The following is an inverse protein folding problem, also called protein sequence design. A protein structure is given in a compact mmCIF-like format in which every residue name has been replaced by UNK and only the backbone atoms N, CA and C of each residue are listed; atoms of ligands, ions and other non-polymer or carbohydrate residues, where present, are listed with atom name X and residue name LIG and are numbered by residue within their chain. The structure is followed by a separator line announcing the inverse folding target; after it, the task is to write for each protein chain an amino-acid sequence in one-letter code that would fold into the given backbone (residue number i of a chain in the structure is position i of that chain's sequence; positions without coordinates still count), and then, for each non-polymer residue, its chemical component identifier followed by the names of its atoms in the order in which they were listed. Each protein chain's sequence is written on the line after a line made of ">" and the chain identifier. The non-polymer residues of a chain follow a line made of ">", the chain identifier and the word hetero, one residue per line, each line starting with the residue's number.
data_IF_247292790956
#
_entry.id   IF_247292790956
#
_cell.length_a   1.000
_cell.length_b   1.000
_cell.length_c   1.000
_cell.angle_alpha   90.00
_cell.angle_beta   90.00
_cell.angle_gamma   90.00
#
_symmetry.space_group_name_H-M   'P 1'
#
loop_
_entity.id
_entity.type
_entity.pdbx_description
1 polymer ?
#
# COMPACT_ATOMS: atom_id res chain seq x y z
N UNK A 1 59.90 32.64 21.47
CA UNK A 1 59.14 33.91 21.50
C UNK A 1 57.90 34.01 22.02
N UNK A 2 57.11 35.08 23.05
CA UNK A 2 57.30 36.17 23.40
C UNK A 2 55.97 36.48 22.95
N UNK A 3 54.40 37.16 22.72
CA UNK A 3 53.93 37.56 24.34
C UNK A 3 52.30 37.54 23.89
N UNK A 4 51.60 37.44 25.00
CA UNK A 4 50.60 37.88 25.90
C UNK A 4 50.32 39.42 24.85
N UNK A 5 48.97 39.53 24.94
CA UNK A 5 48.23 40.68 25.60
C UNK A 5 46.59 39.94 26.10
N UNK A 6 46.10 40.03 27.37
CA UNK A 6 46.18 40.72 27.78
C UNK A 6 45.58 42.20 28.01
N UNK A 7 43.98 42.23 28.40
CA UNK A 7 43.00 43.20 28.65
C UNK A 7 41.98 43.36 28.92
N UNK A 8 40.86 42.11 29.99
CA UNK A 8 40.95 42.73 31.60
C UNK A 8 40.30 43.93 32.02
N UNK A 9 39.10 44.36 31.63
CA UNK A 9 39.02 45.11 33.15
C UNK A 9 37.25 44.70 33.43
N UNK A 10 36.52 44.03 34.36
CA UNK A 10 35.99 44.53 35.67
C UNK A 10 35.14 45.80 35.65
N UNK A 11 33.88 44.81 36.34
CA UNK A 11 33.12 45.32 37.67
C UNK A 11 32.97 46.36 37.54
N UNK A 12 31.68 47.29 38.43
CA UNK A 12 30.98 46.77 39.68
C UNK A 12 29.91 47.79 39.93
N UNK A 13 28.69 47.89 40.44
CA UNK A 13 28.20 47.88 41.40
C UNK A 13 26.75 47.95 41.81
N UNK A 14 25.53 47.61 42.15
CA UNK A 14 25.16 47.75 43.28
C UNK A 14 23.22 47.95 42.71
N UNK A 15 22.53 47.40 43.95
CA UNK A 15 22.17 46.46 45.30
C UNK A 15 20.90 46.20 45.90
N UNK A 16 20.60 44.99 46.24
CA UNK A 16 20.31 44.89 47.43
C UNK A 16 18.36 44.96 47.31
N UNK A 17 17.66 43.48 47.47
CA UNK A 17 16.65 43.32 48.44
C UNK A 17 15.77 42.16 48.67
N UNK A 18 16.54 41.70 49.47
CA UNK A 18 16.17 40.59 50.31
C UNK A 18 14.61 39.96 50.50
N UNK A 19 14.11 38.69 49.77
CA UNK A 19 13.27 38.32 51.01
C UNK A 19 13.23 37.11 50.51
N UNK A 20 13.72 35.76 51.03
CA UNK A 20 13.01 34.33 51.25
C UNK A 20 12.59 34.45 52.33
N UNK A 21 11.84 33.35 52.77
CA UNK A 21 10.63 32.13 52.38
C UNK A 21 9.53 31.91 52.36
N UNK A 22 8.88 31.13 51.26
CA UNK A 22 7.57 30.35 51.97
C UNK A 22 8.23 28.83 51.56
N UNK A 23 7.71 28.20 51.67
CA UNK A 23 7.58 26.55 51.44
C UNK A 23 5.72 26.68 51.50
N UNK A 24 5.64 26.28 49.79
CA UNK A 24 4.52 25.26 49.47
C UNK A 24 4.73 24.14 48.35
N UNK A 25 5.46 23.39 49.16
CA UNK A 25 4.90 21.19 48.45
C UNK A 25 3.52 21.23 47.92
N UNK A 26 3.09 21.71 46.84
CA UNK A 26 2.01 21.66 45.75
C UNK A 26 2.13 20.34 45.07
N UNK A 27 2.81 19.00 45.61
CA UNK A 27 2.56 17.38 44.36
C UNK A 27 0.96 17.91 44.14
N UNK A 28 0.46 18.28 43.33
CA UNK A 28 -0.57 17.98 42.88
C UNK A 28 -0.61 16.81 41.83
N UNK A 29 -1.00 15.55 42.69
CA UNK A 29 -1.40 14.33 42.09
C UNK A 29 -2.25 15.05 40.94
N UNK A 30 -1.90 14.44 39.84
CA UNK A 30 -2.14 14.71 38.33
C UNK A 30 -2.98 12.96 38.17
N UNK A 31 -3.79 12.18 39.48
CA UNK A 31 -4.35 11.17 39.85
C UNK A 31 -5.53 11.16 39.15
N UNK A 32 -5.49 10.62 37.78
CA UNK A 32 -6.39 10.05 36.72
C UNK A 32 -7.49 10.98 36.52
N UNK A 33 -7.12 11.46 35.00
CA UNK A 33 -8.05 11.41 33.72
C UNK A 33 -7.23 11.88 32.68
N UNK A 34 -6.36 10.00 31.97
CA UNK A 34 -5.94 10.26 30.61
C UNK A 34 -6.48 8.73 30.11
N UNK A 35 -7.30 7.90 30.97
CA UNK A 35 -8.00 6.58 30.52
C UNK A 35 -8.93 7.63 29.13
N UNK A 36 -9.54 7.77 29.33
CA UNK A 36 -11.27 8.42 27.96
C UNK A 36 -9.97 8.45 26.63
N UNK A 37 -8.71 9.11 26.68
CA UNK A 37 -8.30 9.95 24.99
C UNK A 37 -7.27 8.66 24.65
N UNK A 38 -6.79 7.47 25.46
CA UNK A 38 -6.06 6.33 25.36
C UNK A 38 -7.61 5.77 24.66
N UNK A 39 -8.53 5.07 25.27
CA UNK A 39 -9.12 4.22 24.41
C UNK A 39 -10.07 4.44 23.31
N UNK A 40 -10.42 5.72 23.06
CA UNK A 40 -10.80 6.70 21.64
C UNK A 40 -9.59 6.59 20.62
N UNK A 41 -8.44 7.05 20.69
CA UNK A 41 -7.32 6.28 20.39
C UNK A 41 -6.97 5.39 19.71
N UNK A 42 -7.56 4.56 20.62
CA UNK A 42 -7.53 3.01 19.80
C UNK A 42 -8.27 2.69 19.55
N UNK A 43 -9.63 3.14 19.53
CA UNK A 43 -10.78 3.11 18.60
C UNK A 43 -10.55 3.34 17.23
N UNK A 44 -9.82 4.38 17.28
CA UNK A 44 -9.29 5.18 15.85
C UNK A 44 -8.20 4.34 15.39
N UNK A 45 -7.49 4.11 15.91
CA UNK A 45 -6.60 2.66 15.46
C UNK A 45 -6.88 2.08 15.08
N UNK A 46 -8.18 1.05 15.52
CA UNK A 46 -8.47 -0.29 15.29
C UNK A 46 -9.71 0.07 13.63
N UNK A 47 -10.23 1.21 13.51
CA UNK A 47 -10.86 1.70 12.61
C UNK A 47 -9.96 1.77 11.59
N UNK A 48 -8.96 2.71 11.42
CA UNK A 48 -8.09 2.39 10.30
C UNK A 48 -7.56 1.31 9.92
N UNK A 49 -7.22 0.57 10.94
CA UNK A 49 -6.70 -0.65 10.58
C UNK A 49 -7.15 -1.43 9.96
N UNK A 50 -8.60 -1.56 10.34
CA UNK A 50 -9.76 -2.26 9.47
C UNK A 50 -10.18 -1.75 8.38
N UNK A 51 -9.98 -0.32 8.16
CA UNK A 51 -9.93 -0.02 6.64
C UNK A 51 -8.58 -0.43 5.84
N UNK A 52 -7.75 -0.51 6.16
CA UNK A 52 -6.55 -0.79 5.38
C UNK A 52 -6.39 -2.47 5.39
N UNK A 53 -6.76 -3.06 6.63
CA UNK A 53 -6.86 -4.34 5.87
C UNK A 53 -7.97 -4.80 4.91
N UNK A 54 -9.02 -3.96 4.57
CA UNK A 54 -10.07 -4.24 3.75
C UNK A 54 -9.62 -3.58 2.63
N UNK A 55 -9.27 -2.66 2.22
CA UNK A 55 -8.23 -2.44 1.30
C UNK A 55 -7.23 -3.33 0.68
N UNK A 56 -6.09 -3.97 1.65
CA UNK A 56 -5.65 -4.66 1.26
C UNK A 56 -5.93 -6.22 0.54
N UNK A 57 -7.23 -6.30 1.20
CA UNK A 57 -7.95 -7.58 0.80
C UNK A 57 -8.33 -7.44 -0.88
N UNK A 58 -9.07 -6.23 -0.84
CA UNK A 58 -9.72 -5.96 -2.07
C UNK A 58 -8.13 -5.89 -3.35
N UNK A 59 -7.16 -5.07 -3.01
CA UNK A 59 -5.79 -5.32 -3.86
C UNK A 59 -5.12 -7.11 -3.81
N UNK A 60 -5.50 -7.71 -3.35
CA UNK A 60 -4.83 -8.75 -3.31
C UNK A 60 -5.40 -9.68 -4.20
N UNK A 61 -7.38 -9.61 -4.07
CA UNK A 61 -8.30 -10.29 -4.77
C UNK A 61 -8.29 -9.66 -5.77
N UNK A 62 -7.97 -8.54 -6.25
CA UNK A 62 -8.10 -8.01 -7.75
C UNK A 62 -6.34 -8.17 -8.70
N UNK A 63 -5.34 -8.45 -7.41
CA UNK A 63 -4.09 -8.22 -8.00
C UNK A 63 -3.46 -9.28 -8.30
N UNK A 64 -4.24 -10.51 -7.94
CA UNK A 64 -4.09 -12.42 -8.37
C UNK A 64 -4.66 -12.27 -9.70
N UNK A 65 -3.45 -12.58 -10.47
CA UNK A 65 -3.41 -12.91 -12.02
C UNK A 65 -4.49 -13.76 -11.90
N UNK A 66 -5.56 -13.94 -12.41
CA UNK A 66 -6.15 -15.58 -12.72
C UNK A 66 -5.21 -16.03 -13.54
N UNK A 67 -4.87 -17.30 -13.07
CA UNK A 67 -4.24 -18.60 -13.72
C UNK A 67 -5.33 -19.11 -14.27
N UNK A 68 -5.38 -19.53 -15.46
CA UNK A 68 -6.03 -20.47 -15.66
C UNK A 68 -5.14 -21.76 -16.47
N UNK A 69 -5.57 -23.08 -16.12
CA UNK A 69 -5.15 -24.54 -16.27
C UNK A 69 -5.47 -24.85 -18.03
N UNK A 70 -4.63 -25.09 -18.58
CA UNK A 70 -4.74 -25.88 -20.19
C UNK A 70 -5.95 -26.14 -20.32
N UNK A 71 -6.50 -27.21 -19.58
CA UNK A 71 -8.08 -27.00 -19.63
C UNK A 71 -9.20 -26.43 -19.64
N UNK A 72 -8.85 -25.02 -18.29
CA UNK A 72 -10.08 -24.46 -18.77
C UNK A 72 -9.72 -23.85 -19.91
N UNK A 73 -8.44 -23.54 -20.07
CA UNK A 73 -8.43 -22.43 -21.76
C UNK A 73 -9.48 -23.56 -22.65
N UNK A 74 -9.36 -24.74 -22.55
CA UNK A 74 -10.07 -25.33 -24.09
C UNK A 74 -11.77 -25.17 -24.10
N UNK A 75 -11.89 -25.44 -22.51
CA UNK A 75 -13.27 -25.26 -22.15
C UNK A 75 -14.13 -23.64 -22.69
N UNK A 76 -13.24 -22.92 -22.61
CA UNK A 76 -13.53 -21.55 -22.91
C UNK A 76 -13.77 -21.14 -24.39
N UNK A 77 -12.49 -21.84 -25.06
CA UNK A 77 -12.79 -21.80 -26.22
C UNK A 77 -13.91 -22.93 -27.52
N UNK A 78 -14.17 -23.90 -25.99
CA UNK A 78 -14.79 -24.60 -26.54
C UNK A 78 -16.39 -24.18 -27.00
N UNK A 79 -16.58 -22.84 -26.05
CA UNK A 79 -17.55 -21.53 -25.96
C UNK A 79 -17.96 -20.61 -27.22
N UNK A 80 -16.28 -20.66 -27.89
CA UNK A 80 -16.39 -19.01 -28.61
C UNK A 80 -17.04 -20.45 -30.04
N UNK A 81 -17.85 -19.71 -30.74
CA UNK A 81 -18.15 -20.66 -31.88
C UNK A 81 -17.08 -20.75 -32.92
N UNK A 82 -16.12 -21.46 -33.23
CA UNK A 82 -14.76 -21.10 -33.91
C UNK A 82 -14.52 -22.92 -33.86
N UNK A 83 -14.13 -23.30 -35.31
CA UNK A 83 -13.97 -24.81 -35.84
C UNK A 83 -13.06 -25.00 -35.25
N UNK A 84 -12.62 -26.52 -35.32
CA UNK A 84 -11.98 -27.54 -34.70
C UNK A 84 -10.49 -27.25 -34.75
N UNK A 85 -9.89 -26.91 -36.23
CA UNK A 85 -8.49 -26.32 -36.63
C UNK A 85 -8.31 -25.06 -35.75
N UNK A 86 -9.17 -23.86 -36.09
CA UNK A 86 -8.92 -23.06 -35.83
C UNK A 86 -8.42 -23.07 -33.87
N UNK A 87 -9.38 -23.59 -33.15
CA UNK A 87 -9.50 -24.09 -31.74
C UNK A 87 -7.87 -24.56 -31.68
N UNK A 88 -7.47 -25.71 -32.13
CA UNK A 88 -6.69 -26.56 -32.06
C UNK A 88 -5.47 -25.30 -32.04
N UNK A 89 -5.10 -24.19 -32.97
CA UNK A 89 -4.39 -23.31 -33.09
C UNK A 89 -4.48 -22.41 -32.07
N UNK A 90 -5.36 -21.90 -31.88
CA UNK A 90 -5.80 -20.93 -30.61
C UNK A 90 -5.38 -21.56 -29.44
N UNK A 91 -5.43 -22.95 -29.13
CA UNK A 91 -4.98 -23.37 -27.77
C UNK A 91 -3.71 -23.68 -27.68
N UNK A 92 -2.56 -23.63 -28.52
CA UNK A 92 -1.65 -23.82 -28.78
C UNK A 92 -0.96 -22.06 -28.66
N UNK A 93 -1.96 -21.22 -29.22
CA UNK A 93 -1.52 -19.66 -29.49
C UNK A 93 -1.41 -19.51 -27.93
N UNK A 94 -2.67 -19.66 -26.97
CA UNK A 94 -2.87 -19.04 -25.64
C UNK A 94 -1.82 -19.91 -24.51
N UNK A 95 -1.27 -21.60 -25.12
CA UNK A 95 -0.75 -21.97 -23.69
C UNK A 95 0.87 -21.39 -23.89
N UNK A 96 1.15 -21.07 -25.08
CA UNK A 96 2.53 -20.06 -25.25
C UNK A 96 3.31 -19.50 -24.51
N UNK A 97 2.22 -18.31 -23.90
CA UNK A 97 2.60 -17.57 -23.02
C UNK A 97 1.38 -16.85 -22.40
N UNK A 98 1.50 -17.43 -21.12
CA UNK A 98 0.19 -16.66 -19.79
C UNK A 98 0.04 -15.19 -20.12
N UNK A 99 -0.05 -14.26 -20.68
CA UNK A 99 -0.02 -13.18 -20.86
C UNK A 99 -1.00 -13.30 -21.87
N UNK A 100 -1.37 -13.63 -23.55
CA UNK A 100 -2.30 -14.16 -23.87
C UNK A 100 -3.86 -14.15 -23.80
N UNK A 101 -3.56 -14.98 -21.94
CA UNK A 101 -5.04 -16.10 -21.77
C UNK A 101 -5.49 -14.67 -20.61
N UNK A 102 -4.25 -14.21 -20.34
CA UNK A 102 -4.91 -12.91 -19.36
C UNK A 102 -5.84 -12.01 -20.12
N UNK A 103 -4.85 -11.60 -21.30
CA UNK A 103 -5.93 -10.83 -22.10
C UNK A 103 -6.54 -10.94 -22.77
N UNK A 104 -7.32 -12.02 -23.91
CA UNK A 104 -7.80 -12.66 -23.68
C UNK A 104 -9.01 -12.89 -22.96
N UNK A 105 -9.14 -13.16 -21.88
CA UNK A 105 -9.84 -13.60 -20.86
C UNK A 105 -10.48 -12.51 -20.26
N UNK A 106 -9.88 -11.62 -19.96
CA UNK A 106 -10.06 -10.37 -19.96
C UNK A 106 -11.21 -9.68 -20.44
N UNK A 107 -11.07 -9.92 -21.67
CA UNK A 107 -12.20 -9.06 -22.94
C UNK A 107 -13.46 -9.92 -22.39
N UNK A 108 -14.62 -9.57 -22.87
CA UNK A 108 -15.85 -9.56 -22.76
C UNK A 108 -16.02 -10.68 -23.84
N UNK A 109 -17.07 -11.92 -23.09
CA UNK A 109 -17.22 -12.97 -23.62
C UNK A 109 -17.59 -12.83 -25.73
N UNK A 110 -18.14 -11.76 -25.41
CA UNK A 110 -18.92 -11.52 -27.07
C UNK A 110 -18.17 -11.32 -27.51
N UNK A 111 -16.49 -10.35 -27.20
CA UNK A 111 -15.30 -9.76 -28.24
C UNK A 111 -14.67 -11.09 -28.48
N UNK A 112 -14.62 -11.63 -27.21
CA UNK A 112 -13.37 -12.57 -26.93
C UNK A 112 -12.61 -13.41 -28.49
N UNK A 113 -13.92 -14.08 -29.42
CA UNK A 113 -13.91 -14.30 -30.72
C UNK A 113 -13.18 -13.42 -31.65
N UNK A 114 -13.49 -12.95 -31.85
CA UNK A 114 -13.22 -11.12 -32.90
C UNK A 114 -11.79 -11.19 -32.78
N UNK A 115 -11.40 -10.94 -30.70
CA UNK A 115 -10.26 -10.82 -30.54
C UNK A 115 -9.02 -11.25 -30.66
N UNK A 116 -9.73 -13.01 -30.02
CA UNK A 116 -8.62 -13.86 -30.62
C UNK A 116 -7.96 -13.82 -31.90
N UNK A 117 -9.02 -13.73 -32.74
CA UNK A 117 -8.49 -13.88 -34.57
C UNK A 117 -7.25 -12.81 -34.73
N UNK A 118 -7.64 -11.49 -34.26
CA UNK A 118 -6.99 -10.18 -34.25
C UNK A 118 -5.39 -10.61 -33.18
N UNK A 119 -5.30 -11.10 -32.05
CA UNK A 119 -4.36 -11.36 -31.44
C UNK A 119 -3.39 -12.58 -32.23
N UNK A 120 -4.08 -13.29 -32.84
CA UNK A 120 -3.34 -14.33 -33.84
C UNK A 120 -2.75 -13.96 -35.18
N UNK A 121 -3.42 -13.13 -35.43
CA UNK A 121 -2.87 -12.26 -36.95
C UNK A 121 -1.53 -11.41 -36.68
N UNK A 122 -1.55 -11.44 -35.93
CA UNK A 122 -0.99 -10.20 -35.11
C UNK A 122 0.45 -10.49 -34.74
N UNK A 123 0.72 -11.67 -34.80
CA UNK A 123 1.87 -12.33 -34.39
C UNK A 123 2.24 -13.67 -35.31
N UNK A 124 1.48 -13.72 -36.26
CA UNK A 124 2.29 -14.28 -37.54
C UNK A 124 2.62 -13.09 -38.77
N UNK A 125 2.98 -11.82 -37.99
CA UNK A 125 3.61 -10.56 -38.70
C UNK A 125 4.83 -10.04 -38.53
#
# INVERSE_FOLDING_TARGET
>A
MKAMDESSFEKKDESLGEAQPSDSANSSNRKGKKRKSEEVFQNELLFIKEGLDNVTLVIVERGRAQVYSPQEVFEELSKMEIDSLTRRKAYRFLNAKQSRIRELFGCPPEERKDYLIEMMLDEEN
#
